data_IF_662422633403
#
_entry.id   IF_662422633403
#
_cell.length_a   1.000
_cell.length_b   1.000
_cell.length_c   1.000
_cell.angle_alpha   90.00
_cell.angle_beta   90.00
_cell.angle_gamma   90.00
#
_symmetry.space_group_name_H-M   'P 1'
#
loop_
_entity.id
_entity.type
_entity.pdbx_description
1 polymer ?
#
# COMPACT_ATOMS: atom_id res chain seq x y z
N UNK A 1 6.91 -0.64 -17.18
CA UNK A 1 7.62 0.67 -17.95
C UNK A 1 6.23 1.37 -18.75
N UNK A 2 5.03 0.59 -19.29
CA UNK A 2 4.36 0.58 -19.81
C UNK A 2 3.35 0.83 -19.27
N UNK A 3 3.03 0.76 -17.56
CA UNK A 3 1.90 1.13 -16.65
C UNK A 3 1.87 2.66 -16.68
N UNK A 4 3.24 3.02 -16.49
CA UNK A 4 3.65 4.40 -16.07
C UNK A 4 3.29 5.23 -17.11
N UNK A 5 3.39 4.74 -18.59
CA UNK A 5 3.41 5.49 -19.97
C UNK A 5 2.22 5.91 -20.14
N UNK A 6 1.41 4.79 -19.97
CA UNK A 6 0.06 4.69 -19.82
C UNK A 6 -0.70 5.47 -18.89
N UNK A 7 -0.62 5.68 -18.08
CA UNK A 7 -1.43 6.44 -17.02
C UNK A 7 -0.47 8.27 -17.10
N UNK A 8 0.55 8.35 -17.11
CA UNK A 8 0.80 9.63 -17.95
C UNK A 8 0.00 10.03 -18.72
N UNK A 9 0.01 9.21 -20.01
CA UNK A 9 -0.62 9.66 -21.34
C UNK A 9 -2.31 9.85 -20.86
N UNK A 10 -3.04 9.21 -19.98
CA UNK A 10 -4.11 9.37 -19.38
C UNK A 10 -4.41 11.14 -18.73
N UNK A 11 -3.53 11.08 -18.04
CA UNK A 11 -3.26 12.74 -16.92
C UNK A 11 -2.95 13.27 -17.86
N UNK A 12 -2.40 13.34 -18.93
CA UNK A 12 -2.41 14.33 -19.78
C UNK A 12 -3.21 14.64 -20.10
N UNK A 13 -3.95 14.34 -20.55
CA UNK A 13 -5.74 14.18 -21.26
C UNK A 13 -6.65 14.66 -20.83
N UNK A 14 -6.51 13.99 -19.55
CA UNK A 14 -8.21 13.97 -18.76
C UNK A 14 -7.62 14.49 -17.24
N UNK A 15 -6.50 14.52 -16.90
CA UNK A 15 -6.02 14.86 -15.61
C UNK A 15 -6.70 15.63 -15.10
N UNK A 16 -7.43 16.70 -14.09
CA UNK A 16 -7.73 17.29 -13.16
C UNK A 16 -6.86 17.46 -11.67
N UNK A 17 -7.16 18.92 -10.96
CA UNK A 17 -6.67 18.59 -9.62
C UNK A 17 -7.89 18.23 -8.92
N UNK A 18 -7.98 16.72 -7.76
CA UNK A 18 -8.72 15.96 -7.26
C UNK A 18 -8.02 16.09 -6.03
N UNK A 19 -8.96 15.84 -4.78
CA UNK A 19 -9.03 15.76 -3.22
C UNK A 19 -8.42 14.12 -3.57
N UNK A 20 -8.00 13.67 -2.32
CA UNK A 20 -7.59 12.03 -2.12
C UNK A 20 -9.06 11.68 -1.95
N UNK A 21 -9.43 10.70 -2.99
CA UNK A 21 -10.02 9.36 -3.20
C UNK A 21 -10.53 9.18 -1.84
N UNK A 22 -9.42 8.59 -0.86
CA UNK A 22 -9.96 8.26 0.90
C UNK A 22 -9.92 9.49 1.39
N UNK A 23 -10.97 9.87 2.08
CA UNK A 23 -11.73 11.00 3.11
C UNK A 23 -10.87 11.17 3.82
N UNK A 24 -10.23 10.34 4.81
CA UNK A 24 -9.22 10.09 5.68
C UNK A 24 -7.91 10.90 5.62
N UNK A 25 -7.31 10.82 3.93
CA UNK A 25 -6.46 10.99 4.02
C UNK A 25 -6.07 12.77 3.67
N UNK A 26 -7.60 13.07 3.06
CA UNK A 26 -7.21 14.82 2.45
C UNK A 26 -7.15 15.66 3.87
N UNK A 27 -6.96 15.43 5.01
CA UNK A 27 -6.40 15.90 6.28
C UNK A 27 -4.73 16.31 6.00
N UNK A 28 -3.89 15.16 5.66
CA UNK A 28 -2.49 15.22 5.79
C UNK A 28 -2.58 16.34 4.18
N UNK A 29 -3.70 16.73 3.50
CA UNK A 29 -3.30 17.60 2.32
C UNK A 29 -3.92 18.88 2.50
N UNK A 30 -4.66 18.93 3.51
CA UNK A 30 -5.03 20.45 4.47
C UNK A 30 -6.32 20.37 3.52
N UNK A 31 -7.32 19.43 3.31
CA UNK A 31 -8.29 19.63 2.59
C UNK A 31 -8.27 20.00 0.89
N UNK A 32 -7.22 20.57 0.79
CA UNK A 32 -6.71 20.88 -0.97
C UNK A 32 -6.67 20.04 -1.82
N UNK A 33 -6.96 20.19 -2.88
CA UNK A 33 -6.86 19.66 -4.08
C UNK A 33 -5.97 19.56 -4.50
N UNK A 34 -4.79 18.43 -5.06
CA UNK A 34 -3.89 17.76 -5.65
C UNK A 34 -3.27 17.72 -6.80
N UNK A 35 -2.48 18.52 -7.41
CA UNK A 35 -2.26 18.41 -8.79
C UNK A 35 -1.71 17.37 -9.25
N UNK A 36 -2.72 16.83 -10.76
CA UNK A 36 -2.29 15.73 -11.44
C UNK A 36 -0.60 15.77 -12.22
N UNK A 37 -0.37 17.34 -12.51
CA UNK A 37 0.78 17.33 -13.00
C UNK A 37 2.16 17.01 -11.93
N UNK A 38 1.98 17.13 -10.39
CA UNK A 38 2.68 16.52 -9.52
C UNK A 38 3.31 15.05 -9.77
N UNK A 39 1.97 14.77 -9.74
CA UNK A 39 1.79 12.75 -10.38
C UNK A 39 2.76 12.85 -11.35
N UNK A 40 2.51 13.05 -12.19
CA UNK A 40 2.93 13.20 -13.76
C UNK A 40 4.51 13.81 -13.84
N UNK A 41 5.54 14.24 -12.94
CA UNK A 41 6.63 14.75 -12.37
C UNK A 41 7.10 13.62 -12.19
N UNK A 42 6.15 13.07 -10.88
CA UNK A 42 6.86 11.83 -10.24
C UNK A 42 7.30 10.64 -11.42
N UNK A 43 6.27 10.19 -11.88
CA UNK A 43 5.90 9.33 -13.62
C UNK A 43 7.50 9.52 -14.08
N UNK A 44 7.76 10.43 -14.38
CA UNK A 44 8.84 11.11 -15.56
C UNK A 44 9.76 10.92 -14.39
N UNK A 45 9.99 10.98 -13.05
CA UNK A 45 11.41 10.54 -12.08
C UNK A 45 11.64 8.98 -12.35
N UNK A 46 10.41 8.22 -12.03
CA UNK A 46 10.18 7.13 -12.39
C UNK A 46 10.29 6.84 -13.51
N UNK A 47 10.55 7.17 -14.72
CA UNK A 47 10.50 6.52 -16.32
C UNK A 47 12.25 6.66 -16.13
N UNK A 48 13.04 7.63 -16.18
CA UNK A 48 14.57 7.57 -16.11
C UNK A 48 15.12 6.61 -15.22
N UNK A 49 14.10 6.27 -13.82
CA UNK A 49 15.27 4.96 -12.96
C UNK A 49 15.31 3.95 -13.11
N UNK A 50 13.68 3.62 -14.50
CA UNK A 50 13.37 2.10 -14.72
C UNK A 50 14.41 1.57 -15.52
N UNK A 51 15.09 1.50 -16.62
CA UNK A 51 15.66 0.97 -16.86
C UNK A 51 17.02 0.42 -15.74
N UNK A 52 17.31 1.16 -14.77
CA UNK A 52 17.96 1.02 -13.61
C UNK A 52 17.88 0.15 -12.68
N UNK A 53 16.64 -0.34 -12.55
CA UNK A 53 15.71 -1.39 -12.11
C UNK A 53 15.48 -3.07 -12.44
N UNK A 54 16.12 -3.10 -13.74
CA UNK A 54 15.85 -4.31 -14.21
C UNK A 54 17.19 -5.47 -13.77
N UNK A 55 16.96 -6.58 -13.06
CA UNK A 55 17.89 -7.26 -12.57
C UNK A 55 18.16 -8.27 -13.70
N UNK A 56 19.12 -9.03 -13.45
CA UNK A 56 20.03 -10.07 -14.30
C UNK A 56 18.48 -11.16 -14.44
N UNK A 57 17.63 -11.21 -13.64
CA UNK A 57 16.35 -12.25 -13.41
C UNK A 57 15.44 -11.60 -14.48
N UNK A 58 15.50 -11.94 -15.47
CA UNK A 58 14.77 -10.82 -16.95
C UNK A 58 13.47 -12.25 -17.35
N UNK A 59 13.85 -13.43 -16.46
CA UNK A 59 13.15 -14.46 -17.41
C UNK A 59 11.53 -13.97 -17.15
N UNK A 60 10.51 -14.45 -18.18
CA UNK A 60 8.73 -14.02 -17.80
C UNK A 60 8.38 -15.18 -17.73
N UNK A 61 7.37 -15.33 -16.60
CA UNK A 61 6.52 -16.16 -15.54
C UNK A 61 5.12 -15.64 -15.99
N UNK A 62 4.23 -16.61 -16.43
CA UNK A 62 3.06 -16.76 -15.90
C UNK A 62 2.40 -16.55 -14.45
N UNK A 63 1.85 -15.96 -13.74
CA UNK A 63 1.44 -15.81 -12.34
C UNK A 63 0.03 -15.44 -12.51
N UNK A 64 -0.54 -17.08 -11.92
CA UNK A 64 -2.22 -16.74 -11.43
C UNK A 64 -2.21 -15.96 -10.24
N UNK A 65 -3.27 -14.91 -9.94
CA UNK A 65 -3.71 -14.27 -8.64
C UNK A 65 -4.03 -15.42 -7.08
N UNK A 66 -5.07 -15.98 -7.91
CA UNK A 66 -5.41 -17.16 -6.97
C UNK A 66 -4.97 -18.26 -7.08
N UNK A 67 -4.98 -18.89 -5.70
CA UNK A 67 -4.73 -20.09 -5.84
C UNK A 67 -5.66 -21.06 -4.75
N UNK A 68 -6.51 -21.56 -5.73
CA UNK A 68 -7.52 -22.42 -4.79
C UNK A 68 -6.74 -23.69 -5.23
N UNK A 69 -6.82 -24.32 -3.80
CA UNK A 69 -6.41 -26.17 -4.11
C UNK A 69 -7.11 -26.82 -4.71
N UNK A 70 -8.32 -26.99 -5.27
CA UNK A 70 -9.12 -27.82 -5.87
C UNK A 70 -9.19 -27.25 -7.36
N UNK A 71 -8.78 -25.75 -8.09
CA UNK A 71 -8.99 -26.34 -9.05
C UNK A 71 -8.30 -24.56 -9.25
N UNK A 72 -7.68 -23.84 -11.00
CA UNK A 72 -7.67 -22.73 -11.54
C UNK A 72 -8.75 -22.27 -12.22
N UNK A 73 -9.27 -21.23 -11.42
CA UNK A 73 -10.37 -20.80 -12.12
C UNK A 73 -9.98 -19.40 -11.86
N UNK A 74 -10.82 -18.47 -12.63
CA UNK A 74 -10.39 -16.77 -12.51
C UNK A 74 -9.06 -16.24 -12.98
N UNK A 75 -8.82 -16.27 -14.03
CA UNK A 75 -7.60 -16.07 -14.93
C UNK A 75 -7.45 -14.73 -15.15
N UNK A 76 -8.78 -13.84 -15.19
CA UNK A 76 -8.61 -12.66 -15.73
C UNK A 76 -7.86 -11.39 -15.06
N UNK A 77 -7.04 -11.97 -13.95
CA UNK A 77 -6.11 -11.03 -13.35
C UNK A 77 -4.53 -11.80 -13.52
N UNK A 78 -4.62 -12.97 -14.25
CA UNK A 78 -3.19 -13.61 -14.72
C UNK A 78 -2.43 -12.68 -15.64
N UNK A 79 -1.22 -12.70 -15.46
CA UNK A 79 -0.17 -11.54 -15.97
C UNK A 79 1.36 -12.61 -16.00
N UNK A 80 1.62 -12.29 -17.36
CA UNK A 80 3.17 -12.40 -18.02
C UNK A 80 4.21 -11.27 -16.99
N UNK A 81 5.03 -11.74 -15.72
CA UNK A 81 5.96 -10.35 -15.87
C UNK A 81 7.17 -11.01 -15.79
N UNK A 82 8.05 -10.23 -15.84
CA UNK A 82 9.65 -10.90 -15.51
C UNK A 82 9.90 -11.53 -14.24
N UNK A 83 10.60 -12.72 -13.60
CA UNK A 83 10.72 -13.19 -12.17
C UNK A 83 10.35 -12.36 -11.10
N UNK A 84 11.83 -11.08 -11.47
CA UNK A 84 11.82 -10.24 -9.98
C UNK A 84 10.38 -9.13 -10.03
N UNK A 85 9.99 -9.24 -11.05
CA UNK A 85 8.13 -8.95 -10.04
C UNK A 85 7.26 -9.67 -9.85
N UNK A 86 7.46 -10.77 -10.58
CA UNK A 86 6.54 -12.06 -10.28
C UNK A 86 7.00 -12.67 -9.00
N UNK A 87 8.12 -12.78 -8.39
CA UNK A 87 8.32 -13.02 -7.23
C UNK A 87 8.17 -12.27 -5.82
N UNK A 88 7.49 -12.72 -4.95
CA UNK A 88 6.59 -12.27 -3.94
C UNK A 88 6.32 -13.22 -3.04
N UNK A 89 6.20 -13.27 -1.27
CA UNK A 89 4.95 -13.76 -0.81
C UNK A 89 3.63 -13.25 -0.85
N UNK A 90 3.14 -14.43 -1.02
CA UNK A 90 1.17 -13.94 -1.50
C UNK A 90 0.91 -13.21 -0.67
N UNK A 91 -0.24 -12.69 -0.65
CA UNK A 91 -0.61 -11.19 0.25
C UNK A 91 -1.61 -12.11 1.45
N UNK A 92 -2.24 -13.80 0.86
CA UNK A 92 -2.86 -14.49 2.00
C UNK A 92 -1.83 -14.72 3.42
N UNK A 93 -0.35 -14.62 2.64
CA UNK A 93 0.83 -15.16 3.76
C UNK A 93 1.31 -13.93 3.83
N UNK A 94 1.83 -12.64 3.02
CA UNK A 94 2.73 -11.91 3.80
C UNK A 94 2.32 -10.94 5.22
N UNK A 95 3.78 -10.81 5.64
CA UNK A 95 3.67 -9.58 7.16
C UNK A 95 4.77 -8.34 7.05
N UNK A 96 4.35 -7.57 5.74
CA UNK A 96 5.64 -6.46 5.69
C UNK A 96 5.09 -5.45 6.87
N UNK A 97 6.43 -4.69 6.93
CA UNK A 97 6.32 -3.79 8.03
C UNK A 97 6.43 -4.25 9.32
N UNK A 98 6.76 -5.54 9.50
CA UNK A 98 7.07 -6.38 10.73
C UNK A 98 8.71 -6.69 10.90
N UNK A 99 9.00 -5.99 12.34
CA UNK A 99 10.60 -6.41 12.29
C UNK A 99 11.02 -7.80 12.21
N UNK A 100 9.81 -8.56 12.70
CA UNK A 100 10.72 -9.80 12.83
C UNK A 100 10.38 -10.78 11.57
N UNK A 101 9.44 -10.82 10.98
CA UNK A 101 9.17 -10.85 9.77
C UNK A 101 10.16 -10.31 8.50
N UNK A 102 10.48 -9.16 8.51
CA UNK A 102 11.36 -9.24 7.44
C UNK A 102 12.83 -9.04 7.59
N UNK A 103 12.83 -9.79 8.97
CA UNK A 103 14.08 -10.15 9.79
C UNK A 103 14.84 -11.97 9.58
N UNK A 104 12.96 -12.26 8.95
CA UNK A 104 13.17 -14.02 9.19
C UNK A 104 13.51 -14.29 10.33
N UNK A 105 13.45 -13.71 11.54
CA UNK A 105 13.12 -14.27 12.53
C UNK A 105 12.57 -15.45 12.84
N UNK A 106 12.88 -16.24 13.09
CA UNK A 106 11.70 -17.36 13.80
C UNK A 106 10.52 -16.87 14.51
N UNK A 107 9.47 -16.98 14.37
CA UNK A 107 8.37 -16.20 15.04
C UNK A 107 8.40 -17.46 16.47
N UNK A 108 8.28 -16.37 17.44
CA UNK A 108 7.63 -17.17 18.87
C UNK A 108 6.52 -16.32 19.60
N UNK A 109 5.57 -17.37 20.32
CA UNK A 109 4.90 -16.54 21.30
C UNK A 109 5.05 -15.94 22.39
N UNK A 110 4.86 -14.60 22.47
CA UNK A 110 5.70 -13.96 24.35
C UNK A 110 4.74 -14.99 25.18
N UNK A 111 5.97 -14.95 26.31
CA UNK A 111 6.18 -16.11 27.41
C UNK A 111 5.08 -15.88 28.37
N UNK A 112 4.23 -14.54 28.43
CA UNK A 112 3.65 -14.07 29.35
C UNK A 112 2.21 -14.21 28.47
N UNK A 113 1.91 -14.66 27.57
CA UNK A 113 0.69 -14.90 27.22
C UNK A 113 -0.59 -15.29 27.91
N UNK A 114 0.19 -16.17 28.20
CA UNK A 114 -1.45 -16.85 29.91
C UNK A 114 -1.75 -15.58 30.63
N UNK A 115 -0.70 -14.56 30.92
CA UNK A 115 -1.25 -13.58 31.73
C UNK A 115 -1.66 -12.57 31.31
N UNK A 116 -2.28 -12.34 29.84
CA UNK A 116 -2.76 -11.43 28.86
C UNK A 116 -4.20 -11.15 29.21
N UNK A 117 -5.14 -10.04 28.99
CA UNK A 117 -6.45 -10.16 29.01
C UNK A 117 -6.75 -10.79 27.48
N UNK A 118 -8.22 -11.06 27.34
CA UNK A 118 -8.75 -12.19 26.02
C UNK A 118 -8.32 -11.02 24.34
N UNK A 119 -8.71 -9.50 24.80
CA UNK A 119 -8.39 -8.98 23.78
C UNK A 119 -6.65 -8.98 22.88
N UNK A 120 -5.80 -8.98 24.11
CA UNK A 120 -4.22 -8.44 24.28
C UNK A 120 -4.01 -9.88 23.41
N UNK A 121 -4.88 -11.23 24.30
CA UNK A 121 -4.22 -12.43 23.85
C UNK A 121 -4.59 -12.41 22.62
N UNK A 122 -5.67 -12.37 22.34
CA UNK A 122 -6.16 -12.87 20.39
C UNK A 122 -5.02 -12.14 19.55
N UNK A 123 -4.67 -10.74 19.78
CA UNK A 123 -3.90 -10.14 19.05
C UNK A 123 -2.49 -10.29 18.78
N UNK A 124 -1.50 -10.90 19.64
CA UNK A 124 -0.59 -11.33 19.61
C UNK A 124 -0.83 -13.07 19.20
N UNK A 125 -1.76 -13.48 19.49
CA UNK A 125 -2.39 -15.02 18.65
C UNK A 125 -2.06 -14.65 17.45
N UNK A 126 -2.75 -13.92 16.93
CA UNK A 126 -2.80 -13.57 15.06
C UNK A 126 -1.98 -12.98 14.71
N UNK A 127 -1.42 -11.84 15.78
CA UNK A 127 0.39 -11.97 14.72
C UNK A 127 1.39 -12.73 15.34
N UNK A 128 1.67 -13.41 16.08
CA UNK A 128 2.06 -14.85 15.39
C UNK A 128 1.88 -15.60 14.70
N UNK A 129 0.14 -16.01 14.37
CA UNK A 129 -0.13 -16.50 13.09
C UNK A 129 0.24 -15.82 11.89
N UNK A 130 0.47 -14.81 11.69
CA UNK A 130 0.39 -13.70 10.61
C UNK A 130 2.29 -14.06 10.46
N UNK A 131 3.15 -13.79 10.84
CA UNK A 131 4.13 -14.51 11.21
C UNK A 131 5.00 -15.85 10.85
N UNK A 132 4.25 -16.56 11.28
CA UNK A 132 4.60 -17.90 11.21
C UNK A 132 4.31 -17.94 9.84
N UNK A 133 2.98 -18.02 8.91
CA UNK A 133 2.72 -18.02 7.85
C UNK A 133 3.68 -17.61 6.66
N UNK A 134 3.99 -15.90 7.26
CA UNK A 134 5.53 -15.75 6.67
C UNK A 134 6.40 -15.96 6.21
N UNK A 135 6.90 -16.41 7.15
CA UNK A 135 8.31 -17.46 7.87
C UNK A 135 8.12 -18.46 6.74
N UNK A 136 6.92 -19.33 7.33
CA UNK A 136 6.67 -20.84 6.42
C UNK A 136 6.88 -20.56 4.71
N UNK A 137 6.02 -19.87 4.41
CA UNK A 137 6.42 -19.55 2.90
C UNK A 137 7.72 -19.48 2.43
N UNK A 138 8.62 -18.25 3.07
CA UNK A 138 9.85 -18.44 3.43
C UNK A 138 10.96 -19.24 3.31
N UNK A 139 10.33 -20.29 4.20
CA UNK A 139 11.38 -21.33 4.13
C UNK A 139 11.38 -22.45 2.92
N UNK A 140 9.91 -22.36 3.00
CA UNK A 140 9.52 -23.91 2.01
C UNK A 140 9.86 -23.37 1.01
N UNK A 141 10.11 -21.94 0.48
CA UNK A 141 10.40 -21.43 -0.75
C UNK A 141 11.90 -22.16 -0.75
N UNK A 142 12.74 -21.69 0.13
CA UNK A 142 13.78 -21.83 -0.08
C UNK A 142 14.22 -23.40 -0.58
N UNK A 143 13.09 -24.57 -0.39
CA UNK A 143 13.56 -25.49 -0.49
C UNK A 143 13.06 -26.08 -1.93
N UNK A 144 11.97 -25.68 -2.03
CA UNK A 144 11.13 -26.00 -3.17
C UNK A 144 10.95 -25.08 -4.38
N UNK A 145 12.04 -24.30 -4.51
CA UNK A 145 11.56 -23.18 -5.45
C UNK A 145 13.23 -22.02 -5.18
N UNK A 146 14.47 -23.05 -6.10
CA UNK A 146 15.80 -22.07 -5.43
C UNK A 146 15.61 -20.46 -6.72
N UNK A 147 15.20 -20.52 -7.61
CA UNK A 147 15.08 -19.57 -8.10
C UNK A 147 14.20 -18.68 -7.99
N UNK A 148 12.87 -19.01 -7.12
CA UNK A 148 12.07 -17.99 -7.06
C UNK A 148 12.93 -17.30 -5.43
N UNK A 149 12.95 -17.86 -4.54
CA UNK A 149 13.96 -18.17 -3.26
C UNK A 149 14.81 -17.02 -3.47
N UNK A 150 15.80 -17.30 -4.54
CA UNK A 150 16.97 -16.15 -4.58
C UNK A 150 16.07 -14.59 -4.96
N UNK A 151 15.34 -14.67 -5.90
CA UNK A 151 14.46 -13.83 -6.46
C UNK A 151 13.71 -12.96 -5.40
N UNK A 152 13.63 -13.52 -4.83
CA UNK A 152 12.42 -12.93 -3.04
C UNK A 152 13.91 -12.43 -2.42
N UNK A 153 14.66 -13.61 -1.85
CA UNK A 153 15.57 -12.96 -1.05
C UNK A 153 16.65 -11.86 -1.25
N UNK A 154 16.63 -11.16 -2.83
CA UNK A 154 17.20 -10.42 -3.45
C UNK A 154 17.32 -9.07 -3.05
N UNK A 155 18.88 -8.35 -2.68
CA UNK A 155 18.23 -7.07 -2.12
C UNK A 155 17.51 -6.31 -3.14
N UNK A 156 16.63 -5.35 -2.28
CA UNK A 156 16.31 -4.42 -2.85
C UNK A 156 15.01 -5.06 -3.86
N UNK A 157 14.60 -6.36 -3.58
CA UNK A 157 13.48 -7.18 -4.44
C UNK A 157 12.35 -6.72 -3.96
N UNK A 158 12.05 -5.92 -2.74
CA UNK A 158 10.49 -5.70 -2.38
C UNK A 158 10.36 -4.06 -3.01
N UNK A 159 11.45 -3.46 -2.71
CA UNK A 159 11.65 -1.94 -3.22
C UNK A 159 11.04 -1.83 -4.94
N UNK A 160 12.10 -2.36 -5.48
CA UNK A 160 11.82 -2.75 -7.20
C UNK A 160 10.45 -3.20 -7.44
N UNK A 161 9.94 -4.05 -6.55
CA UNK A 161 8.15 -4.36 -7.01
C UNK A 161 7.53 -3.69 -6.50
N UNK A 162 7.39 -2.59 -5.53
CA UNK A 162 6.86 -1.73 -4.91
C UNK A 162 6.59 -0.17 -5.93
N UNK A 163 7.80 -0.18 -6.33
CA UNK A 163 8.40 1.25 -7.31
C UNK A 163 7.69 0.73 -8.21
N UNK A 164 7.60 -0.76 -9.16
CA UNK A 164 7.01 -0.89 -10.35
C UNK A 164 5.37 -0.98 -10.40
N UNK A 165 5.03 -1.50 -9.27
CA UNK A 165 3.80 -1.15 -8.64
C UNK A 165 2.93 -0.26 -8.71
N UNK A 166 3.54 0.96 -8.41
CA UNK A 166 2.74 1.91 -7.91
C UNK A 166 3.15 2.92 -8.64
N UNK A 167 3.86 2.89 -9.86
CA UNK A 167 4.27 3.53 -11.06
C UNK A 167 3.14 2.75 -12.18
N UNK A 168 2.34 2.09 -11.83
CA UNK A 168 1.37 1.14 -12.65
C UNK A 168 0.50 1.46 -12.15
N UNK A 169 -0.37 1.97 -11.18
CA UNK A 169 -1.11 2.28 -11.00
C UNK A 169 -1.93 3.82 -11.17
N UNK A 170 -3.35 3.89 -11.28
CA UNK A 170 -4.13 5.06 -11.57
C UNK A 170 -3.99 5.74 -10.25
N UNK A 171 -3.70 7.17 -10.85
CA UNK A 171 -3.84 8.36 -9.95
C UNK A 171 -5.23 8.60 -9.47
N UNK A 172 -5.41 8.80 -7.98
CA UNK A 172 -6.77 9.22 -7.81
C UNK A 172 -6.77 10.41 -6.63
N UNK A 173 -6.26 11.50 -7.24
CA UNK A 173 -6.72 12.76 -6.24
C UNK A 173 -5.67 12.65 -4.62
N UNK A 174 -4.94 11.68 -4.80
CA UNK A 174 -3.40 11.51 -3.89
C UNK A 174 -3.20 10.52 -4.72
N UNK A 175 -1.49 10.02 -4.23
CA UNK A 175 -0.99 8.56 -4.76
C UNK A 175 -1.44 7.27 -4.89
N UNK A 176 -2.39 7.34 -4.29
CA UNK A 176 -3.46 6.40 -3.60
C UNK A 176 -4.23 5.77 -4.03
N UNK A 177 -4.06 4.77 -5.14
CA UNK A 177 -5.18 3.38 -5.27
C UNK A 177 -5.48 2.54 -4.07
N UNK A 178 -6.97 2.23 -4.07
CA UNK A 178 -7.79 0.78 -3.42
C UNK A 178 -6.96 -0.02 -3.77
N UNK A 179 -6.82 -1.14 -2.70
CA UNK A 179 -7.45 -2.66 -3.01
C UNK A 179 -7.75 -3.15 -1.76
N UNK A 180 -9.06 -3.84 -1.66
CA UNK A 180 -9.35 -4.41 -0.64
C UNK A 180 -8.92 -6.30 -0.09
N UNK A 181 -7.69 -5.93 -0.42
CA UNK A 181 -7.15 -7.12 0.59
C UNK A 181 -5.27 -6.69 0.67
N UNK A 182 -5.10 -5.34 1.24
CA UNK A 182 -3.84 -5.29 1.57
C UNK A 182 -4.13 -4.81 3.43
N UNK A 183 -3.53 -5.63 3.80
CA UNK A 183 -2.46 -5.26 5.16
C UNK A 183 -0.87 -4.71 4.87
N UNK A 184 -1.22 -4.15 3.61
CA UNK A 184 -0.05 -2.99 3.03
C UNK A 184 -0.45 -1.59 3.18
N UNK A 185 0.20 -0.65 3.72
CA UNK A 185 0.12 0.44 4.09
C UNK A 185 0.74 0.90 2.74
N UNK A 186 1.21 2.41 3.18
CA UNK A 186 1.94 2.85 1.84
C UNK A 186 0.67 3.75 1.00
N UNK A 187 0.87 4.93 -0.03
CA UNK A 187 -0.18 5.28 -0.65
C UNK A 187 1.03 6.71 -1.75
N UNK A 188 1.44 7.74 -0.98
CA UNK A 188 2.46 8.34 -1.48
C UNK A 188 3.72 7.88 -1.62
N UNK A 189 3.68 6.47 -1.77
CA UNK A 189 4.58 5.64 -2.13
C UNK A 189 5.52 5.63 -2.99
N UNK A 190 5.05 6.26 -4.66
CA UNK A 190 6.20 6.38 -5.82
C UNK A 190 7.47 7.24 -5.10
N UNK A 191 6.85 8.53 -4.69
CA UNK A 191 7.88 9.63 -4.43
C UNK A 191 8.72 9.32 -3.02
N UNK A 192 7.98 8.53 -2.06
CA UNK A 192 8.58 7.81 -0.53
C UNK A 192 9.64 6.51 -1.38
N UNK A 193 9.26 5.81 -2.02
CA UNK A 193 9.80 4.84 -2.91
C UNK A 193 11.13 5.30 -3.44
N UNK A 194 11.10 6.52 -4.15
CA UNK A 194 11.77 7.30 -5.20
C UNK A 194 13.21 7.25 -3.97
N UNK A 195 12.78 8.39 -2.99
CA UNK A 195 13.62 8.94 -2.13
C UNK A 195 14.48 7.69 -1.45
N UNK A 196 13.62 6.55 -0.56
CA UNK A 196 14.75 5.16 -0.21
C UNK A 196 15.23 4.79 -1.32
N UNK A 197 14.49 4.66 -2.78
CA UNK A 197 15.88 4.03 -4.05
C UNK A 197 16.88 5.54 -3.53
N UNK A 198 17.14 6.17 -3.99
CA UNK A 198 18.05 7.55 -3.81
C UNK A 198 18.76 7.20 -2.40
N UNK A 199 18.58 7.19 -1.50
CA UNK A 199 19.36 6.55 -0.31
C UNK A 199 19.66 5.55 -0.12
N UNK A 200 19.27 4.58 -0.27
CA UNK A 200 19.22 2.37 -0.75
C UNK A 200 20.20 1.82 -1.75
N UNK A 201 20.79 3.44 -2.66
CA UNK A 201 21.14 3.17 -4.24
C UNK A 201 22.16 2.03 -4.15
N UNK A 202 22.99 1.57 -3.66
CA UNK A 202 24.21 0.56 -3.52
C UNK A 202 23.40 -0.88 -3.09
N UNK A 203 22.22 -0.83 -2.80
CA UNK A 203 22.11 -2.19 -2.43
C UNK A 203 20.75 -2.01 -3.63
N UNK A 204 20.32 -1.29 -4.34
CA UNK A 204 18.87 -1.27 -5.84
C UNK A 204 19.86 -1.33 -7.09
N UNK A 205 20.77 -0.99 -7.43
CA UNK A 205 20.86 -0.54 -8.41
C UNK A 205 22.09 -1.39 -8.85
N UNK A 206 21.69 -2.28 -9.52
CA UNK A 206 23.06 -3.27 -10.08
C UNK A 206 24.53 -2.61 -10.87
N UNK A 207 24.46 -1.75 -11.59
CA UNK A 207 24.97 -1.05 -12.54
C UNK A 207 26.03 0.10 -11.89
N UNK A 208 27.35 -0.68 -12.07
CA UNK A 208 28.40 -0.07 -11.74
C UNK A 208 28.19 1.73 -13.24
N UNK A 209 27.07 2.58 -13.16
CA UNK A 209 27.38 4.00 -13.71
C UNK A 209 28.00 4.82 -12.79
N UNK A 210 29.38 5.34 -13.42
CA UNK A 210 29.84 6.11 -13.07
C UNK A 210 29.06 7.40 -12.95
N UNK A 211 27.84 7.53 -13.01
CA UNK A 211 26.85 8.69 -13.40
C UNK A 211 25.65 8.97 -11.91
N UNK A 212 25.78 9.84 -11.54
CA UNK A 212 24.93 10.07 -10.58
C UNK A 212 23.26 9.54 -10.88
N UNK A 213 22.62 9.17 -9.33
CA UNK A 213 21.31 8.62 -10.10
C UNK A 213 20.59 9.98 -10.75
N UNK A 214 19.62 9.55 -11.99
CA UNK A 214 19.18 9.98 -12.89
C UNK A 214 18.51 10.90 -12.00
N UNK A 215 17.99 10.77 -10.94
CA UNK A 215 17.34 11.41 -10.02
C UNK A 215 17.70 11.64 -8.63
N UNK A 216 17.67 12.81 -8.01
CA UNK A 216 18.37 13.72 -6.63
C UNK A 216 16.73 14.26 -5.92
N UNK A 217 16.82 14.17 -4.60
CA UNK A 217 16.04 14.88 -3.73
C UNK A 217 16.23 15.64 -2.99
N UNK A 218 15.78 16.93 -2.42
CA UNK A 218 16.36 17.79 -1.78
C UNK A 218 16.34 17.37 -0.63
N UNK A 219 16.93 17.24 0.84
CA UNK A 219 16.70 17.27 2.14
C UNK A 219 15.63 17.59 3.08
N UNK A 220 15.17 18.69 2.80
CA UNK A 220 14.18 18.67 3.11
C UNK A 220 12.58 18.71 2.20
N UNK A 221 12.80 18.16 0.97
CA UNK A 221 12.11 17.43 -0.18
C UNK A 221 11.65 16.27 0.62
N UNK A 222 12.84 15.60 0.62
CA UNK A 222 12.94 13.94 1.15
C UNK A 222 12.14 14.26 1.99
N UNK A 223 12.49 14.67 3.16
CA UNK A 223 12.14 14.67 4.89
C UNK A 223 10.33 14.83 4.60
N UNK A 224 9.79 16.04 3.82
CA UNK A 224 8.33 16.15 3.91
C UNK A 224 7.65 15.00 3.28
N UNK A 225 8.38 14.44 2.23
CA UNK A 225 7.77 13.37 1.59
C UNK A 225 7.58 12.27 2.41
N UNK A 226 8.24 12.12 3.32
CA UNK A 226 8.73 10.67 4.56
C UNK A 226 7.81 11.12 5.83
N UNK A 227 7.54 12.23 5.90
CA UNK A 227 6.97 12.78 7.04
C UNK A 227 5.21 12.77 6.25
N UNK A 228 5.13 13.21 4.96
CA UNK A 228 3.58 13.02 4.68
C UNK A 228 2.85 11.70 4.18
N UNK A 229 4.17 11.17 4.09
CA UNK A 229 3.89 9.26 3.93
C UNK A 229 3.59 8.64 5.16
N UNK A 230 4.18 8.67 6.40
CA UNK A 230 3.74 8.78 7.93
C UNK A 230 2.62 9.35 7.77
N UNK A 231 1.91 10.59 8.02
CA UNK A 231 0.51 10.70 8.36
C UNK A 231 -0.48 10.02 7.42
N UNK A 232 -0.15 9.87 5.80
CA UNK A 232 -1.43 8.91 5.23
C UNK A 232 -1.24 7.37 5.98
N UNK A 233 -0.29 6.90 6.70
CA UNK A 233 -0.06 5.60 7.56
C UNK A 233 -0.93 5.45 8.67
N UNK A 234 -0.94 6.81 9.01
CA UNK A 234 -1.79 7.02 10.52
C UNK A 234 -2.99 7.19 10.40
N UNK A 235 -3.18 7.26 9.15
CA UNK A 235 -5.00 8.02 8.76
C UNK A 235 -5.48 6.55 8.28
N UNK A 236 -4.59 5.87 7.52
CA UNK A 236 -4.90 4.82 6.95
C UNK A 236 -5.12 3.62 8.45
N UNK A 237 -4.53 3.57 9.36
CA UNK A 237 -4.60 3.00 10.38
C UNK A 237 -5.89 3.52 11.49
N UNK A 238 -6.44 4.63 11.27
CA UNK A 238 -7.48 5.01 11.56
C UNK A 238 -9.05 4.38 10.98
N UNK A 239 -8.68 4.79 9.57
CA UNK A 239 -9.74 4.11 9.04
C UNK A 239 -9.91 2.87 9.00
N UNK A 240 -8.74 1.90 9.30
CA UNK A 240 -9.10 0.59 9.78
C UNK A 240 -10.06 0.16 10.89
N UNK A 241 -9.13 1.00 12.16
CA UNK A 241 -9.60 0.51 13.68
C UNK A 241 -11.53 1.40 13.30
N UNK A 242 -11.71 2.09 12.77
CA UNK A 242 -12.78 3.03 12.26
C UNK A 242 -13.57 1.59 11.61
N UNK A 243 -13.48 1.22 10.77
CA UNK A 243 -14.09 0.19 10.14
C UNK A 243 -14.48 -1.17 10.99
N UNK A 244 -13.44 -1.84 11.27
CA UNK A 244 -13.40 -3.35 12.65
C UNK A 244 -14.19 -2.76 13.23
N UNK A 245 -14.33 -1.94 14.17
CA UNK A 245 -15.09 -1.45 14.79
C UNK A 245 -17.19 -0.95 14.44
N UNK A 246 -16.89 -1.12 13.74
CA UNK A 246 -18.36 -0.56 13.12
C UNK A 246 -18.61 -2.18 12.36
N UNK A 247 -17.77 -2.98 11.93
CA UNK A 247 -17.63 -4.46 11.54
C UNK A 247 -18.19 -3.88 10.28
N UNK A 248 -17.70 -3.06 9.74
CA UNK A 248 -17.73 -2.74 7.76
C UNK A 248 -16.71 -3.70 7.45
N UNK A 249 -17.09 -3.84 5.63
CA UNK A 249 -15.85 -4.05 4.74
C UNK A 249 -15.05 -3.49 4.16
N UNK A 250 -14.09 -3.40 4.01
CA UNK A 250 -12.71 -2.60 3.29
C UNK A 250 -13.84 -1.34 2.17
N UNK A 251 -14.95 -2.57 1.56
CA UNK A 251 -15.76 -1.42 0.71
C UNK A 251 -17.30 -0.73 0.82
N UNK A 252 -17.04 -0.76 2.26
CA UNK A 252 -18.19 -0.29 2.66
C UNK A 252 -19.17 -1.32 2.92
N UNK A 253 -18.96 -2.36 2.84
CA UNK A 253 -19.81 -4.02 2.21
C UNK A 253 -20.62 -3.87 3.50
N UNK A 254 -21.63 -4.59 4.12
CA UNK A 254 -22.51 -4.90 5.31
C UNK A 254 -23.32 -6.24 5.10
N UNK A 255 -23.76 -7.39 5.70
CA UNK A 255 -24.71 -8.37 5.51
C UNK A 255 -25.94 -7.29 5.39
N UNK A 256 -27.04 -7.93 4.69
CA UNK A 256 -28.08 -7.15 4.87
C UNK A 256 -29.16 -7.15 6.23
N UNK A 257 -28.53 -7.69 6.74
CA UNK A 257 -29.19 -8.05 7.98
C UNK A 257 -28.55 -7.01 8.98
N UNK A 258 -27.70 -6.49 8.96
CA UNK A 258 -26.99 -5.57 9.63
C UNK A 258 -27.21 -4.36 8.89
N UNK A 259 -27.76 -3.84 7.43
CA UNK A 259 -27.63 -2.41 7.19
C UNK A 259 -28.23 -1.68 7.92
N UNK A 260 -29.19 -1.45 8.44
CA UNK A 260 -30.13 -0.78 9.24
C UNK A 260 -29.32 -0.54 10.56
N UNK A 261 -28.56 -1.09 11.26
CA UNK A 261 -27.85 -1.28 12.14
C UNK A 261 -26.68 -0.50 12.37
N UNK A 262 -25.71 -1.15 10.76
CA UNK A 262 -24.14 0.03 10.62
C UNK A 262 -24.17 1.17 10.31
N UNK A 263 -25.85 1.85 9.89
CA UNK A 263 -26.11 2.91 9.52
C UNK A 263 -26.47 3.79 10.41
N UNK A 264 -26.94 2.96 11.83
CA UNK A 264 -27.18 3.86 12.49
C UNK A 264 -25.88 4.07 13.57
N UNK A 265 -25.39 2.91 13.80
CA UNK A 265 -23.87 3.04 14.46
C UNK A 265 -23.08 4.45 13.85
N UNK A 266 -23.38 4.08 12.15
CA UNK A 266 -22.09 5.36 11.60
C UNK A 266 -22.65 6.76 11.49
N UNK A 267 -24.15 6.72 11.80
CA UNK A 267 -24.29 8.39 12.20
C UNK A 267 -23.60 9.01 13.92
N UNK A 268 -24.09 7.53 14.91
CA UNK A 268 -23.75 7.82 16.50
C UNK A 268 -22.04 8.36 16.23
N UNK A 269 -21.34 7.53 15.89
CA UNK A 269 -19.85 7.61 15.38
C UNK A 269 -19.55 8.87 15.12
N UNK A 270 -20.18 9.64 13.86
CA UNK A 270 -20.08 10.74 13.26
C UNK A 270 -20.33 12.00 14.04
N UNK A 271 -21.76 11.62 15.34
CA UNK A 271 -22.47 12.65 16.01
C UNK A 271 -21.22 12.37 16.78
N UNK A 272 -20.68 11.88 17.34
CA UNK A 272 -19.40 11.68 18.64
C UNK A 272 -18.13 12.55 18.18
N UNK A 273 -17.74 12.28 17.13
CA UNK A 273 -16.48 12.94 16.34
C UNK A 273 -16.95 14.63 16.14
N UNK A 274 -17.94 14.82 15.67
CA UNK A 274 -18.48 16.60 15.16
C UNK A 274 -18.49 17.02 16.58
N UNK A 275 -19.06 16.57 17.98
CA UNK A 275 -18.88 16.83 19.28
C UNK A 275 -17.57 17.01 19.81
N UNK A 276 -16.58 16.30 19.32
CA UNK A 276 -15.18 16.33 19.59
C UNK A 276 -13.84 17.35 19.36
N UNK A 277 -14.64 18.08 17.99
CA UNK A 277 -14.58 18.70 17.21
C UNK A 277 -13.84 20.10 18.44
N UNK A 278 -12.30 20.36 18.00
CA UNK A 278 -11.66 21.58 18.66
C UNK A 278 -12.26 22.98 18.33
N UNK A 279 -12.47 22.65 17.47
CA UNK A 279 -13.20 24.42 16.66
C UNK A 279 -14.06 24.01 15.86
N UNK A 280 -14.88 25.56 15.14
CA UNK A 280 -15.81 25.07 14.19
C UNK A 280 -15.61 25.05 13.04
N UNK A 281 -14.24 25.47 12.52
CA UNK A 281 -13.69 25.50 11.58
C UNK A 281 -13.42 24.08 11.11
N UNK A 282 -13.06 23.13 12.00
CA UNK A 282 -13.14 21.53 12.02
C UNK A 282 -14.13 20.84 11.88
N UNK A 283 -15.56 21.21 12.92
CA UNK A 283 -15.92 20.38 12.91
C UNK A 283 -17.25 20.56 11.23
N UNK A 284 -17.21 22.02 10.70
CA UNK A 284 -17.52 21.93 9.13
C UNK A 284 -16.42 21.18 8.04
N UNK A 285 -15.03 21.04 8.34
CA UNK A 285 -14.44 20.42 7.45
C UNK A 285 -14.56 18.59 7.90
N UNK A 286 -15.02 18.11 9.23
CA UNK A 286 -15.47 16.75 9.43
C UNK A 286 -16.90 16.71 8.54
N UNK A 287 -17.40 17.53 8.61
CA UNK A 287 -18.96 17.51 8.44
C UNK A 287 -19.18 17.50 6.95
N UNK A 288 -17.80 17.98 5.85
CA UNK A 288 -17.73 17.79 4.42
C UNK A 288 -17.43 16.75 3.86
N UNK A 289 -16.24 16.71 4.78
CA UNK A 289 -15.68 15.50 4.66
C UNK A 289 -15.35 14.16 4.67
N UNK A 290 -16.71 13.74 5.81
CA UNK A 290 -17.01 12.52 6.86
C UNK A 290 -16.13 11.46 5.81
N UNK A 291 -15.87 10.27 6.34
CA UNK A 291 -14.93 9.56 5.95
C UNK A 291 -15.99 7.90 5.31
N UNK A 292 -17.04 7.87 5.72
CA UNK A 292 -18.09 6.94 5.36
C UNK A 292 -19.29 7.59 4.79
N UNK A 293 -19.16 8.95 4.76
CA UNK A 293 -20.20 9.45 3.60
C UNK A 293 -20.09 9.30 2.12
N UNK A 294 -21.23 8.48 1.81
CA UNK A 294 -20.81 8.53 0.05
C UNK A 294 -20.71 9.96 -0.97
N UNK A 295 -20.07 10.23 -1.91
CA UNK A 295 -19.65 11.06 -2.37
C UNK A 295 -19.65 10.49 -4.01
N UNK A 296 -19.79 11.69 -5.18
CA UNK A 296 -19.30 11.81 -6.16
C UNK A 296 -18.49 11.20 -7.02
N UNK A 297 -18.01 9.89 -7.03
CA UNK A 297 -17.14 9.20 -7.30
C UNK A 297 -16.49 9.25 -9.25
N UNK A 298 -17.78 9.83 -9.73
CA UNK A 298 -17.41 10.15 -11.32
C UNK A 298 -16.27 11.15 -11.34
N UNK A 299 -15.97 12.13 -10.96
CA UNK A 299 -14.92 12.99 -10.93
C UNK A 299 -13.71 11.85 -11.03
N UNK A 300 -13.39 10.78 -10.92
CA UNK A 300 -12.21 9.94 -10.61
C UNK A 300 -11.94 8.93 -11.80
N UNK A 301 -12.93 8.57 -12.43
CA UNK A 301 -13.17 7.47 -13.54
C UNK A 301 -13.82 8.10 -14.97
#
# INVERSE_FOLDING_TARGET
MTGAQKEMAYLQQFGQPLHAFQRIRREGYKYEKQSHLDHIATLRQYLKIAPYLVPYLHRHVLRHPDLEITGLIDWQHSAIRPWFLACGVPNAFQNWGDDISESMQKPMLPPDLDKLNNQERSCQEELFRRRQVHYLYWAKSASSSPIHFASLAYVGSILRRRIHEHASRPWEGDNVTRNESFNIKYIKILQADLVRLTQERENVIEVETDHLCPVSFGEEESEHIIELGAAEEEADEHFQYCTEALRIGSDGWVPVERFDEAKERTREVKAVALEAADSEEERALMEEHWILDGFDESVYF
#
